data_IF_202940341687
#
_entry.id   IF_202940341687
#
_cell.length_a   1.000
_cell.length_b   1.000
_cell.length_c   1.000
_cell.angle_alpha   90.00
_cell.angle_beta   90.00
_cell.angle_gamma   90.00
#
_symmetry.space_group_name_H-M   'P 1'
#
loop_
_entity.id
_entity.type
_entity.pdbx_description
1 polymer ?
#
# COMPACT_ATOMS: atom_id res chain seq x y z
N UNK A 1 -7.14 28.03 -21.89
CA UNK A 1 -8.36 27.36 -20.60
C UNK A 1 -7.98 25.81 -20.81
N UNK A 2 -7.32 25.08 -20.15
CA UNK A 2 -7.44 23.72 -19.94
C UNK A 2 -8.52 23.33 -18.83
N UNK A 3 -9.39 22.34 -19.19
CA UNK A 3 -10.13 22.26 -18.12
C UNK A 3 -9.83 20.42 -17.29
N UNK A 4 -9.84 20.70 -16.35
CA UNK A 4 -9.49 19.55 -15.55
C UNK A 4 -9.69 18.48 -15.96
N UNK A 5 -9.17 17.18 -16.23
CA UNK A 5 -9.25 15.81 -15.97
C UNK A 5 -10.49 15.27 -15.04
N UNK A 6 -10.63 15.64 -13.82
CA UNK A 6 -12.10 15.58 -13.01
C UNK A 6 -13.09 16.00 -13.57
N UNK A 7 -12.78 17.50 -14.16
CA UNK A 7 -14.53 17.48 -14.57
C UNK A 7 -15.27 16.40 -15.76
N UNK A 8 -14.06 16.20 -16.37
CA UNK A 8 -14.66 15.26 -17.31
C UNK A 8 -14.57 13.55 -16.83
N UNK A 9 -14.38 13.11 -16.06
CA UNK A 9 -14.75 12.06 -15.19
C UNK A 9 -16.12 12.17 -14.41
N UNK A 10 -16.59 13.11 -14.00
CA UNK A 10 -17.84 13.63 -13.53
C UNK A 10 -18.89 13.63 -14.60
N UNK A 11 -18.86 14.06 -15.65
CA UNK A 11 -19.38 13.98 -16.16
C UNK A 11 -19.73 12.99 -17.37
N UNK A 12 -18.89 12.35 -17.68
CA UNK A 12 -18.71 10.76 -18.23
C UNK A 12 -19.96 9.98 -17.02
N UNK A 13 -19.55 9.93 -15.83
CA UNK A 13 -20.07 9.26 -15.04
C UNK A 13 -22.08 10.09 -14.81
N UNK A 14 -22.29 11.05 -14.84
CA UNK A 14 -23.60 11.35 -15.21
C UNK A 14 -24.30 11.18 -16.44
N UNK A 15 -23.45 11.11 -17.63
CA UNK A 15 -23.87 10.84 -18.88
C UNK A 15 -24.17 9.24 -19.10
N UNK A 16 -23.17 8.24 -18.27
CA UNK A 16 -23.49 7.03 -18.16
C UNK A 16 -24.61 6.59 -17.50
N UNK A 17 -24.85 7.59 -16.39
CA UNK A 17 -26.39 7.01 -15.50
C UNK A 17 -27.68 7.53 -16.48
N UNK A 18 -27.06 8.58 -16.70
CA UNK A 18 -28.64 9.63 -17.94
C UNK A 18 -29.03 8.33 -18.80
N UNK A 19 -27.57 8.13 -19.67
CA UNK A 19 -28.25 6.86 -20.84
C UNK A 19 -28.47 5.38 -19.94
N UNK A 20 -28.49 5.03 -19.21
CA UNK A 20 -28.84 3.93 -18.51
C UNK A 20 -30.48 4.06 -18.24
N UNK A 21 -31.18 5.34 -17.65
CA UNK A 21 -32.06 5.63 -16.70
C UNK A 21 -33.01 5.49 -18.04
N UNK A 22 -32.81 5.78 -19.01
CA UNK A 22 -33.81 6.56 -20.20
C UNK A 22 -34.69 4.65 -20.72
N UNK A 23 -33.74 3.86 -20.80
CA UNK A 23 -34.95 2.44 -21.50
C UNK A 23 -35.01 1.78 -20.45
N UNK A 24 -34.92 2.23 -18.77
CA UNK A 24 -35.44 1.53 -17.60
C UNK A 24 -37.00 2.37 -17.32
N UNK A 25 -37.23 3.45 -17.77
CA UNK A 25 -37.95 4.19 -17.45
C UNK A 25 -38.73 3.84 -18.68
N UNK A 26 -38.46 3.51 -20.32
CA UNK A 26 -39.32 2.74 -21.27
C UNK A 26 -39.92 2.02 -21.00
N UNK A 27 -39.78 1.23 -20.31
CA UNK A 27 -39.97 -0.34 -20.27
C UNK A 27 -41.32 -0.94 -19.22
N UNK A 28 -41.06 0.24 -18.18
CA UNK A 28 -42.20 0.53 -17.48
C UNK A 28 -43.17 0.76 -17.58
N UNK A 29 -44.54 0.75 -17.02
CA UNK A 29 -46.09 0.66 -17.08
C UNK A 29 -45.92 2.43 -17.07
N UNK A 30 -46.62 3.49 -17.78
CA UNK A 30 -46.97 4.70 -17.77
C UNK A 30 -47.27 5.23 -16.23
N UNK A 31 -48.31 4.47 -15.57
CA UNK A 31 -48.54 4.65 -14.06
C UNK A 31 -47.81 4.69 -12.57
N UNK A 32 -46.96 3.63 -13.15
CA UNK A 32 -45.49 3.74 -11.98
C UNK A 32 -44.47 4.74 -12.24
N UNK A 33 -44.22 5.41 -13.33
CA UNK A 33 -43.24 5.86 -13.52
C UNK A 33 -42.24 6.74 -12.85
N UNK A 34 -43.27 7.76 -12.08
CA UNK A 34 -43.31 8.72 -10.91
C UNK A 34 -42.78 8.36 -9.95
N UNK A 35 -42.95 6.51 -9.33
CA UNK A 35 -42.55 6.05 -7.96
C UNK A 35 -41.30 5.56 -8.71
N UNK A 36 -40.75 5.53 -9.59
CA UNK A 36 -39.51 4.62 -10.02
C UNK A 36 -38.28 5.71 -9.76
N UNK A 37 -38.35 7.09 -10.19
CA UNK A 37 -37.79 8.32 -10.15
C UNK A 37 -37.91 8.48 -9.10
N UNK A 38 -39.14 8.50 -7.81
CA UNK A 38 -38.82 8.92 -6.42
C UNK A 38 -37.59 8.00 -5.98
N UNK A 39 -37.73 6.33 -6.61
CA UNK A 39 -36.89 5.21 -6.10
C UNK A 39 -35.08 5.45 -5.91
N UNK A 40 -35.30 5.91 -7.08
CA UNK A 40 -33.60 6.64 -8.06
C UNK A 40 -33.27 7.40 -7.64
N UNK A 41 -33.94 8.35 -7.12
CA UNK A 41 -33.65 9.62 -6.52
C UNK A 41 -32.81 9.71 -5.20
N UNK A 42 -33.51 8.10 -4.42
CA UNK A 42 -33.10 8.10 -2.90
C UNK A 42 -31.99 7.01 -3.06
N UNK A 43 -32.08 6.43 -3.88
CA UNK A 43 -31.05 5.04 -3.77
C UNK A 43 -29.36 5.56 -4.47
N UNK A 44 -29.67 6.28 -5.28
CA UNK A 44 -28.33 6.96 -6.25
C UNK A 44 -27.31 7.66 -5.09
N UNK A 45 -28.05 8.55 -4.22
CA UNK A 45 -27.08 9.26 -3.21
C UNK A 45 -26.65 8.49 -2.19
N UNK A 46 -27.15 6.93 -1.75
CA UNK A 46 -26.98 6.13 -0.67
C UNK A 46 -26.04 5.16 -1.45
N UNK A 47 -25.97 4.97 -2.57
CA UNK A 47 -25.07 4.37 -3.59
C UNK A 47 -23.90 4.77 -3.82
N UNK A 48 -23.58 6.27 -3.87
CA UNK A 48 -22.67 7.20 -4.09
C UNK A 48 -21.51 7.22 -2.73
N UNK A 49 -22.70 7.15 -1.58
CA UNK A 49 -21.96 7.14 -0.48
C UNK A 49 -21.01 5.96 -0.11
N UNK A 50 -21.71 4.57 -0.70
CA UNK A 50 -21.08 3.35 -0.37
C UNK A 50 -19.41 3.21 -1.24
N UNK A 51 -19.53 3.81 -2.32
CA UNK A 51 -18.05 4.03 -2.93
C UNK A 51 -17.30 3.80 -1.82
N UNK A 52 -16.36 3.23 -2.08
CA UNK A 52 -14.70 3.23 -1.45
C UNK A 52 -14.09 4.37 -2.23
N UNK A 53 -14.62 5.50 -2.10
CA UNK A 53 -13.78 6.53 -2.87
C UNK A 53 -14.09 7.82 -2.07
N UNK A 54 -12.25 7.37 -1.79
CA UNK A 54 -11.13 8.24 -1.39
C UNK A 54 -11.53 9.27 0.22
N UNK A 55 -10.48 8.84 1.16
CA UNK A 55 -10.57 9.04 2.68
C UNK A 55 -11.11 10.33 2.99
N UNK A 56 -12.27 10.10 4.05
CA UNK A 56 -12.39 11.58 4.34
C UNK A 56 -11.20 12.52 4.80
N UNK A 57 -10.77 13.91 4.30
CA UNK A 57 -10.18 14.41 4.96
C UNK A 57 -9.76 14.21 6.76
N UNK A 58 -8.95 13.82 7.41
CA UNK A 58 -8.93 13.23 8.35
C UNK A 58 -9.49 15.03 9.42
N UNK A 59 -10.24 14.74 10.08
CA UNK A 59 -10.90 15.88 11.09
C UNK A 59 -9.77 16.52 11.36
N UNK A 60 -9.38 17.97 11.79
CA UNK A 60 -8.48 18.65 11.81
C UNK A 60 -8.03 17.80 13.57
N UNK A 61 -7.03 17.35 13.12
CA UNK A 61 -6.52 17.22 14.97
C UNK A 61 -6.16 18.14 15.40
N UNK A 62 -7.16 19.01 16.21
CA UNK A 62 -6.73 19.80 17.76
C UNK A 62 -5.46 20.04 17.21
N UNK A 63 -4.22 20.40 16.62
CA UNK A 63 -2.97 20.85 16.86
C UNK A 63 -2.92 21.88 18.14
N UNK A 64 -3.31 20.99 19.41
CA UNK A 64 -2.50 22.04 20.68
C UNK A 64 -1.18 22.30 19.71
N UNK A 65 -0.91 23.71 19.58
CA UNK A 65 0.39 24.45 18.91
C UNK A 65 0.92 24.11 20.77
N UNK A 66 1.90 23.09 20.99
CA UNK A 66 2.62 23.42 22.24
C UNK A 66 3.76 23.06 21.69
N UNK A 67 4.52 25.09 22.09
CA UNK A 67 5.81 25.08 21.41
C UNK A 67 6.86 24.24 22.51
N UNK A 68 6.95 23.16 21.36
CA UNK A 68 7.91 22.07 21.55
C UNK A 68 9.72 22.75 21.63
N UNK A 69 10.11 22.80 22.32
CA UNK A 69 11.77 23.26 22.21
C UNK A 69 12.59 22.61 21.38
N UNK A 70 13.24 22.98 20.74
CA UNK A 70 14.83 22.49 19.80
C UNK A 70 14.77 21.12 20.13
N UNK A 71 15.31 21.19 21.47
CA UNK A 71 15.70 19.81 22.12
C UNK A 71 14.86 18.51 22.02
N UNK A 72 13.23 18.97 22.50
CA UNK A 72 12.04 17.94 22.12
C UNK A 72 11.56 17.21 21.07
N UNK A 73 12.05 18.11 19.99
CA UNK A 73 11.78 18.08 18.65
C UNK A 73 12.92 17.02 18.01
N UNK A 74 14.02 17.47 18.36
CA UNK A 74 15.48 16.62 17.92
C UNK A 74 15.46 15.18 18.87
N UNK A 75 14.95 14.92 19.95
CA UNK A 75 14.92 13.98 20.70
C UNK A 75 13.78 13.10 19.99
N UNK A 76 12.71 13.79 19.70
CA UNK A 76 11.51 13.20 19.14
C UNK A 76 11.70 12.19 17.82
N UNK A 77 12.30 13.18 17.01
CA UNK A 77 12.59 12.84 15.85
C UNK A 77 13.74 11.76 15.86
N UNK A 78 14.69 11.57 16.47
CA UNK A 78 16.12 10.75 16.67
C UNK A 78 15.18 9.09 17.12
N UNK A 79 14.38 9.31 17.95
CA UNK A 79 13.92 8.25 19.04
C UNK A 79 13.31 7.73 17.32
N UNK A 80 12.12 8.25 16.95
CA UNK A 80 11.35 7.49 15.64
C UNK A 80 12.11 7.18 14.48
N UNK A 81 13.16 8.15 13.98
CA UNK A 81 14.03 7.70 13.26
C UNK A 81 14.64 6.03 13.66
N UNK A 82 15.00 5.87 14.78
CA UNK A 82 15.88 4.86 14.90
C UNK A 82 14.60 3.70 15.16
N UNK A 83 13.50 4.05 15.51
CA UNK A 83 12.41 3.15 15.05
C UNK A 83 12.26 2.69 13.39
N UNK A 84 12.15 3.32 12.87
CA UNK A 84 12.19 3.44 11.44
C UNK A 84 12.99 3.15 10.90
N UNK A 85 14.62 3.11 10.90
CA UNK A 85 15.43 2.28 10.82
C UNK A 85 15.45 0.84 11.44
N UNK A 86 15.21 0.71 12.35
CA UNK A 86 15.06 -0.98 12.48
C UNK A 86 14.05 -1.96 11.59
N UNK A 87 12.81 -0.47 11.68
CA UNK A 87 12.18 -1.10 10.75
C UNK A 87 12.54 -1.28 9.27
N UNK A 88 13.26 -0.50 8.91
CA UNK A 88 13.97 -0.54 7.09
C UNK A 88 15.14 -2.38 7.20
N UNK A 89 16.27 -2.13 8.41
CA UNK A 89 16.80 -3.22 8.29
C UNK A 89 16.19 -4.78 8.52
N UNK A 90 15.07 -4.72 9.32
CA UNK A 90 14.34 -6.08 9.13
C UNK A 90 13.52 -6.50 7.66
N UNK A 91 13.15 -5.34 7.36
CA UNK A 91 12.70 -5.58 5.80
C UNK A 91 13.70 -5.88 4.66
N UNK A 92 15.45 -5.44 5.03
CA UNK A 92 16.21 -6.02 4.11
C UNK A 92 16.70 -7.25 4.72
N UNK A 93 16.96 -7.70 5.76
CA UNK A 93 16.88 -9.00 6.34
C UNK A 93 15.67 -9.65 5.63
N UNK A 94 14.21 -9.55 5.93
CA UNK A 94 13.41 -10.27 5.24
C UNK A 94 13.76 -11.02 3.42
N UNK A 95 14.46 -9.64 2.66
CA UNK A 95 14.47 -9.52 1.65
C UNK A 95 15.67 -10.90 0.77
N UNK A 96 16.67 -10.29 2.28
CA UNK A 96 18.28 -11.31 2.06
C UNK A 96 17.82 -12.81 2.30
N UNK A 97 17.05 -13.04 3.15
CA UNK A 97 16.25 -14.27 3.17
C UNK A 97 16.08 -14.89 2.48
N UNK A 98 14.76 -14.36 1.51
CA UNK A 98 13.96 -14.50 0.40
C UNK A 98 15.05 -15.19 -0.64
N UNK A 99 15.61 -14.03 -0.92
CA UNK A 99 16.96 -14.09 -2.01
C UNK A 99 18.11 -15.87 -1.85
N UNK A 100 18.27 -15.94 -0.57
CA UNK A 100 18.90 -16.96 0.17
C UNK A 100 18.29 -18.32 -0.03
N UNK A 101 16.73 -18.18 0.12
CA UNK A 101 16.00 -19.46 -0.10
C UNK A 101 16.02 -19.77 -1.22
N UNK A 102 15.58 -18.83 -2.10
CA UNK A 102 15.44 -18.67 -4.10
C UNK A 102 16.96 -19.46 -4.16
N UNK A 103 18.10 -19.27 -3.61
CA UNK A 103 19.76 -19.63 -3.99
C UNK A 103 19.48 -21.14 -4.21
N UNK A 104 18.84 -21.45 -2.19
CA UNK A 104 18.94 -22.80 -2.43
C UNK A 104 17.60 -23.92 -2.89
N UNK A 105 17.23 -23.36 -3.53
CA UNK A 105 15.86 -24.09 -4.65
C UNK A 105 16.85 -24.40 -5.75
N UNK A 106 17.62 -23.19 -6.31
CA UNK A 106 18.46 -23.54 -7.30
C UNK A 106 19.29 -24.05 -7.59
N UNK A 107 20.36 -24.37 -6.32
CA UNK A 107 20.87 -24.99 -6.10
C UNK A 107 20.65 -26.43 -5.83
N UNK A 108 19.42 -26.88 -5.31
CA UNK A 108 18.63 -28.19 -5.02
C UNK A 108 19.06 -28.39 -3.52
N UNK A 109 19.49 -27.39 -2.66
CA UNK A 109 20.07 -27.52 -1.50
C UNK A 109 18.46 -27.69 -0.59
N UNK A 110 17.25 -26.81 -0.99
CA UNK A 110 16.13 -27.34 -0.46
C UNK A 110 15.10 -27.57 -1.31
N UNK A 111 14.35 -28.75 -0.97
CA UNK A 111 13.41 -29.26 -1.12
C UNK A 111 11.87 -28.03 -1.42
N UNK A 112 11.56 -28.36 -2.44
CA UNK A 112 10.21 -27.80 -2.70
C UNK A 112 9.08 -27.14 -1.68
N UNK A 113 8.95 -28.45 -1.16
CA UNK A 113 8.39 -28.11 0.96
C UNK A 113 9.15 -27.91 1.96
N UNK A 114 10.23 -27.58 2.00
CA UNK A 114 11.00 -26.84 2.54
C UNK A 114 11.43 -25.39 2.21
N UNK A 115 11.36 -25.62 1.03
CA UNK A 115 11.28 -24.02 0.54
C UNK A 115 9.97 -23.00 0.74
N UNK A 116 8.69 -23.82 0.11
CA UNK A 116 7.74 -23.07 0.97
C UNK A 116 7.29 -22.82 2.71
N UNK A 117 7.45 -23.80 3.18
CA UNK A 117 8.08 -23.59 4.36
C UNK A 117 8.84 -22.16 5.22
N UNK A 118 10.09 -22.50 4.45
CA UNK A 118 11.06 -21.06 4.44
C UNK A 118 9.89 -19.64 4.26
N UNK A 119 9.58 -19.73 2.70
CA UNK A 119 9.03 -18.36 2.43
C UNK A 119 7.28 -18.25 3.18
N UNK A 120 6.99 -19.42 3.81
CA UNK A 120 5.55 -18.80 4.86
C UNK A 120 6.50 -17.93 6.14
N UNK A 121 7.70 -18.55 6.68
CA UNK A 121 7.99 -18.02 7.73
C UNK A 121 8.08 -16.77 7.49
N UNK A 122 9.13 -16.38 6.46
CA UNK A 122 9.47 -14.98 6.00
C UNK A 122 8.32 -14.33 5.73
N UNK A 123 7.30 -14.41 5.23
CA UNK A 123 5.78 -13.70 4.95
C UNK A 123 5.67 -13.31 6.29
N UNK A 124 5.29 -14.00 7.11
CA UNK A 124 5.06 -13.95 8.24
C UNK A 124 5.57 -12.83 9.33
N UNK A 125 7.14 -12.98 9.28
CA UNK A 125 8.06 -11.82 9.50
C UNK A 125 7.60 -10.77 8.62
N UNK A 126 8.11 -10.71 7.69
CA UNK A 126 7.55 -9.51 7.05
C UNK A 126 6.37 -9.07 6.93
N UNK A 127 5.17 -9.88 6.93
CA UNK A 127 3.87 -8.59 7.49
C UNK A 127 3.87 -8.21 8.99
N UNK A 128 4.43 -8.77 10.04
CA UNK A 128 4.72 -8.73 11.02
C UNK A 128 5.35 -7.14 11.03
N UNK A 129 6.48 -6.91 9.85
CA UNK A 129 7.13 -5.16 10.07
C UNK A 129 6.78 -4.75 9.11
N UNK A 130 5.60 -5.10 8.43
CA UNK A 130 4.72 -4.12 7.67
C UNK A 130 3.90 -3.61 8.46
N UNK A 131 2.91 -4.23 9.23
CA UNK A 131 2.13 -3.72 10.79
C UNK A 131 2.87 -2.81 11.50
N UNK A 132 4.29 -3.01 11.02
CA UNK A 132 4.60 -2.14 12.37
C UNK A 132 5.16 -0.99 11.80
N UNK A 133 5.74 -1.02 10.40
CA UNK A 133 5.43 0.44 9.92
C UNK A 133 4.21 1.37 9.61
N UNK A 134 3.04 0.47 9.71
CA UNK A 134 1.67 1.06 9.06
C UNK A 134 1.48 1.53 10.72
N UNK A 135 1.73 1.08 11.97
CA UNK A 135 1.38 1.78 12.91
C UNK A 135 2.53 3.08 13.21
N UNK A 136 3.55 3.43 12.66
CA UNK A 136 4.55 4.18 13.15
C UNK A 136 4.27 5.16 12.58
N UNK A 137 3.79 6.29 13.47
CA UNK A 137 3.08 7.60 13.41
C UNK A 137 4.22 8.61 13.45
N UNK A 138 3.98 9.83 11.84
CA UNK A 138 4.91 10.76 12.75
C UNK A 138 4.65 11.68 14.27
N UNK A 139 5.93 11.96 14.99
CA UNK A 139 5.99 12.58 16.20
C UNK A 139 5.30 13.84 16.13
N UNK A 140 4.05 13.94 16.87
CA UNK A 140 3.44 14.59 17.26
C UNK A 140 4.18 16.29 17.92
N UNK A 141 5.47 16.31 18.64
CA UNK A 141 6.57 17.25 18.60
C UNK A 141 7.19 17.90 17.61
N UNK A 142 7.04 17.31 16.28
CA UNK A 142 7.42 17.86 14.99
C UNK A 142 6.39 19.04 14.54
N UNK A 143 7.25 20.20 13.76
CA UNK A 143 6.36 20.58 13.00
C UNK A 143 5.36 20.10 11.73
N UNK A 144 4.43 20.46 11.62
CA UNK A 144 3.12 20.10 10.63
C UNK A 144 4.49 19.24 8.91
N UNK A 145 5.03 20.24 8.49
CA UNK A 145 5.79 20.21 7.36
C UNK A 145 6.82 18.66 7.48
N UNK A 146 7.89 19.01 8.39
CA UNK A 146 8.33 17.69 9.10
C UNK A 146 7.31 16.49 9.39
N UNK A 147 6.40 16.90 9.81
CA UNK A 147 5.47 15.64 10.00
C UNK A 147 5.03 14.71 8.41
N UNK A 148 4.62 15.86 7.53
CA UNK A 148 4.23 15.91 6.14
C UNK A 148 5.31 14.84 5.51
N UNK A 149 6.66 15.55 5.77
CA UNK A 149 8.12 14.85 4.55
C UNK A 149 8.18 12.84 5.91
N UNK A 150 7.40 13.31 7.05
CA UNK A 150 7.59 11.74 7.84
C UNK A 150 6.45 10.67 7.19
N UNK A 151 5.18 11.00 7.24
CA UNK A 151 4.21 10.22 6.44
C UNK A 151 4.32 10.09 5.06
N UNK A 152 4.64 11.19 4.06
CA UNK A 152 5.54 10.92 2.57
C UNK A 152 6.49 9.66 2.79
N UNK A 153 7.39 9.73 3.83
CA UNK A 153 8.50 8.80 3.52
C UNK A 153 8.10 7.34 4.04
N UNK A 154 7.14 7.23 5.10
CA UNK A 154 6.53 5.88 5.32
C UNK A 154 5.19 5.31 4.41
N UNK A 155 4.41 6.54 3.60
CA UNK A 155 4.01 5.77 2.58
C UNK A 155 4.64 5.15 1.71
N UNK A 156 5.74 5.71 1.11
CA UNK A 156 6.85 5.14 0.31
C UNK A 156 7.21 3.60 0.67
N UNK A 157 7.76 3.85 1.90
CA UNK A 157 7.92 2.87 2.52
C UNK A 157 7.14 1.60 2.66
N UNK A 158 5.78 1.82 3.12
CA UNK A 158 4.73 0.67 3.11
C UNK A 158 4.40 0.24 1.89
N UNK A 159 4.82 1.07 1.05
CA UNK A 159 4.85 0.55 -0.76
C UNK A 159 4.99 -0.17 -1.16
N UNK A 160 6.19 0.21 -1.06
CA UNK A 160 8.02 -0.77 -1.07
C UNK A 160 7.41 -1.96 -0.35
N UNK A 161 7.24 -2.30 1.03
CA UNK A 161 6.87 -3.35 1.98
C UNK A 161 5.89 -4.12 1.03
N UNK A 162 4.91 -3.53 0.71
CA UNK A 162 3.36 -3.92 0.28
C UNK A 162 4.48 -5.38 -1.18
N UNK A 163 4.64 -4.51 -2.23
CA UNK A 163 5.39 -5.44 -3.07
C UNK A 163 6.16 -6.26 -3.00
N UNK A 164 7.43 -6.29 -1.82
CA UNK A 164 7.72 -7.53 -1.44
C UNK A 164 6.50 -8.65 -0.86
N UNK A 165 6.14 -8.32 -0.38
CA UNK A 165 4.79 -8.96 0.98
C UNK A 165 3.87 -10.03 -0.44
N UNK A 166 3.85 -9.03 -1.67
CA UNK A 166 2.71 -9.74 -2.72
C UNK A 166 3.81 -10.33 -3.68
N UNK A 167 5.16 -10.07 -3.55
CA UNK A 167 6.19 -11.22 -4.28
C UNK A 167 6.43 -12.59 -2.87
N UNK A 168 6.60 -12.86 -2.09
CA UNK A 168 6.73 -13.70 -1.41
C UNK A 168 5.21 -14.96 -1.17
N UNK A 169 3.70 -14.12 -0.91
CA UNK A 169 2.71 -14.50 -1.48
C UNK A 169 2.41 -15.58 -2.63
N UNK A 170 2.97 -14.63 -3.86
CA UNK A 170 2.62 -15.22 -5.38
C UNK A 170 3.54 -16.30 -5.38
N UNK A 171 4.65 -16.40 -4.31
CA UNK A 171 6.19 -17.59 -4.71
C UNK A 171 5.58 -18.55 -4.11
N UNK A 172 5.00 -18.82 -2.66
CA UNK A 172 4.09 -19.43 -2.12
C UNK A 172 2.43 -20.12 -2.80
N UNK A 173 1.88 -19.56 -3.21
CA UNK A 173 1.09 -20.13 -3.95
C UNK A 173 2.22 -20.56 -5.49
N UNK A 174 3.12 -20.52 -5.97
CA UNK A 174 3.42 -21.02 -7.30
C UNK A 174 4.00 -22.36 -6.32
N UNK A 175 4.79 -22.37 -5.23
CA UNK A 175 5.10 -23.92 -4.72
C UNK A 175 3.72 -24.81 -4.61
N UNK A 176 2.88 -24.38 -4.49
CA UNK A 176 1.39 -24.99 -3.14
C UNK A 176 0.85 -25.42 -4.74
N UNK A 177 1.01 -24.93 -6.20
CA UNK A 177 0.44 -25.09 -7.43
C UNK A 177 0.43 -26.96 -7.69
N UNK A 178 -0.25 -27.23 -7.57
CA UNK A 178 -0.32 -28.75 -8.25
C UNK A 178 0.00 -29.39 -9.50
N UNK A 179 -0.40 -28.15 -10.10
CA UNK A 179 0.34 -27.94 -11.40
C UNK A 179 1.64 -28.02 -11.86
N UNK A 180 2.11 -27.10 -10.97
CA UNK A 180 3.79 -27.82 -10.64
C UNK A 180 4.65 -28.30 -10.28
N UNK A 181 3.52 -29.55 -9.42
CA UNK A 181 4.43 -30.74 -9.10
C UNK A 181 5.49 -31.20 -9.56
N UNK A 182 5.42 -31.45 -11.00
CA UNK A 182 6.99 -31.99 -11.41
C UNK A 182 7.98 -31.28 -12.07
N UNK A 183 7.85 -29.91 -11.44
CA UNK A 183 9.05 -28.86 -12.46
C UNK A 183 9.84 -29.42 -11.38
N UNK A 184 11.23 -29.15 -11.97
CA UNK A 184 12.84 -29.02 -11.27
C UNK A 184 12.78 -28.20 -10.38
N UNK A 185 13.42 -28.05 -8.99
CA UNK A 185 13.70 -27.10 -8.22
C UNK A 185 13.96 -25.95 -9.04
N UNK A 186 15.57 -25.60 -9.85
CA UNK A 186 16.36 -24.55 -10.69
C UNK A 186 15.34 -23.94 -10.99
N UNK A 187 14.41 -24.94 -11.84
CA UNK A 187 13.08 -24.15 -13.06
C UNK A 187 11.94 -23.43 -12.53
N UNK A 188 11.61 -23.78 -11.02
CA UNK A 188 10.63 -23.41 -10.13
C UNK A 188 11.88 -22.06 -9.35
N UNK A 189 12.67 -22.01 -9.19
CA UNK A 189 13.72 -21.11 -8.90
C UNK A 189 14.10 -19.65 -10.00
N UNK A 190 13.58 -20.34 -11.11
CA UNK A 190 13.79 -19.52 -12.28
C UNK A 190 12.58 -18.79 -12.26
N UNK A 191 11.21 -19.32 -12.37
CA UNK A 191 10.01 -18.88 -12.40
C UNK A 191 9.84 -17.64 -11.28
N UNK A 192 9.93 -17.92 -9.58
CA UNK A 192 10.47 -17.42 -9.05
C UNK A 192 10.87 -15.99 -9.06
N UNK A 193 12.63 -15.92 -9.40
CA UNK A 193 13.59 -14.86 -9.79
C UNK A 193 12.28 -13.77 -11.20
N UNK A 194 11.66 -14.81 -12.19
CA UNK A 194 11.17 -13.75 -13.11
C UNK A 194 9.58 -12.89 -12.29
N UNK A 195 9.36 -13.47 -11.23
CA UNK A 195 7.81 -13.09 -10.37
C UNK A 195 8.40 -11.45 -10.14
N UNK A 196 9.90 -11.93 -9.03
CA UNK A 196 10.06 -10.94 -8.53
C UNK A 196 10.51 -9.57 -9.07
N UNK A 197 11.23 -10.10 -10.44
CA UNK A 197 11.51 -9.01 -11.56
C UNK A 197 10.23 -8.24 -11.97
N UNK A 198 9.10 -8.89 -12.15
CA UNK A 198 7.72 -8.57 -13.02
C UNK A 198 7.10 -7.46 -11.89
N UNK A 199 6.99 -7.70 -10.01
CA UNK A 199 7.00 -7.32 -9.72
C UNK A 199 7.78 -6.38 -8.69
N UNK A 200 9.38 -5.97 -9.33
CA UNK A 200 10.26 -5.61 -8.39
C UNK A 200 9.37 -3.91 -8.06
N UNK A 201 9.79 -4.01 -6.40
CA UNK A 201 9.22 -2.41 -5.82
C UNK A 201 10.50 -1.40 -6.28
N UNK A 202 9.99 -0.14 -6.71
CA UNK A 202 9.98 1.24 -7.02
C UNK A 202 11.23 1.31 -5.95
N UNK A 203 12.43 1.58 -6.25
CA UNK A 203 13.47 1.92 -5.61
C UNK A 203 12.95 2.95 -4.48
N UNK A 204 13.07 2.75 -3.29
CA UNK A 204 12.91 3.71 -2.03
C UNK A 204 14.95 4.12 -1.50
N UNK A 205 14.42 5.79 -2.01
CA UNK A 205 15.03 6.86 -1.92
C UNK A 205 15.00 7.55 -0.53
N UNK A 206 15.53 7.29 0.36
CA UNK A 206 14.87 7.81 1.46
C UNK A 206 15.76 9.19 1.91
N UNK A 207 17.03 9.14 1.31
CA UNK A 207 17.98 10.27 1.55
C UNK A 207 17.60 11.67 1.51
N UNK A 208 17.08 12.03 0.46
CA UNK A 208 16.83 13.35 0.21
C UNK A 208 15.88 13.96 1.36
N UNK A 209 14.52 12.70 1.81
CA UNK A 209 14.17 13.47 2.95
C UNK A 209 14.01 13.47 4.21
N UNK A 210 15.34 12.30 4.55
CA UNK A 210 16.16 12.34 5.85
C UNK A 210 17.11 13.71 5.72
N UNK A 211 17.72 14.13 4.64
CA UNK A 211 18.29 15.25 4.44
C UNK A 211 17.49 16.52 4.99
N UNK A 212 16.63 16.38 4.28
CA UNK A 212 16.05 17.88 4.69
C UNK A 212 15.40 17.74 5.97
N UNK A 213 14.97 16.52 6.53
CA UNK A 213 14.81 16.48 7.74
C UNK A 213 15.70 16.98 8.57
N UNK A 214 16.80 16.28 9.23
CA UNK A 214 17.83 17.18 9.82
C UNK A 214 18.14 18.45 9.45
N UNK A 215 17.81 18.90 7.96
CA UNK A 215 18.30 20.34 8.05
C UNK A 215 17.65 21.06 9.00
N UNK A 216 16.16 20.09 8.71
CA UNK A 216 15.06 21.34 9.18
C UNK A 216 14.94 21.88 11.12
N UNK A 217 15.51 20.27 12.01
CA UNK A 217 15.93 20.26 12.89
C UNK A 217 17.39 20.64 13.28
N UNK A 218 18.10 21.27 12.34
CA UNK A 218 19.59 21.57 12.94
C UNK A 218 20.32 20.20 13.85
N UNK A 219 20.18 18.73 12.76
CA UNK A 219 20.96 17.63 13.23
C UNK A 219 21.99 17.58 12.47
#
# INVERSE_FOLDING_TARGET
MQFSNAFYHELIILLSILILLIPAIMVFKRENRWKMLLAFFIIVPVFVAYLPGKKAPSSPIEHIETDFTPAQRQAAFQQWFKEYQAGLDNFDKSWQKFNETVGGLEAEELSRSEAAAEFTGILNQAQTYHQALANLLPPPELAVTEQELISGLLEETQSVSAAQLLIIEKTINLLEDETTTQAKQAELANEIKKLALLHRPVYLDIMPKITRLKTSLKL
#
